data_IF_960818118742
#
_entry.id   IF_960818118742
#
_cell.length_a   1.000
_cell.length_b   1.000
_cell.length_c   1.000
_cell.angle_alpha   90.00
_cell.angle_beta   90.00
_cell.angle_gamma   90.00
#
_symmetry.space_group_name_H-M   'P 1'
#
loop_
_entity.id
_entity.type
_entity.pdbx_description
1 polymer ?
#
# COMPACT_ATOMS: atom_id res chain seq x y z
N UNK A 1 -52.25 -24.62 -6.11
CA UNK A 1 -52.13 -23.52 -7.29
C UNK A 1 -50.51 -24.02 -6.88
N UNK A 2 -49.91 -25.13 -7.28
CA UNK A 2 -48.72 -26.27 -7.23
C UNK A 2 -47.49 -25.21 -8.43
N UNK A 3 -46.84 -24.87 -7.78
CA UNK A 3 -45.70 -24.56 -8.99
C UNK A 3 -44.41 -25.97 -8.59
N UNK A 4 -44.22 -26.55 -9.78
CA UNK A 4 -43.32 -27.96 -9.76
C UNK A 4 -42.07 -27.46 -9.42
N UNK A 5 -41.12 -28.28 -8.36
CA UNK A 5 -39.86 -29.28 -8.88
C UNK A 5 -39.56 -28.69 -9.68
N UNK A 6 -37.90 -28.52 -9.82
CA UNK A 6 -36.53 -28.15 -10.68
C UNK A 6 -35.72 -29.43 -10.56
N UNK A 7 -36.11 -30.01 -9.35
CA UNK A 7 -34.80 -31.42 -9.43
C UNK A 7 -34.52 -32.64 -9.60
N UNK A 8 -35.10 -32.54 -10.91
CA UNK A 8 -34.54 -33.48 -11.72
C UNK A 8 -33.71 -33.79 -13.22
N UNK A 9 -32.39 -33.49 -12.63
CA UNK A 9 -31.44 -33.16 -13.65
C UNK A 9 -30.68 -34.16 -13.13
N UNK A 10 -30.26 -35.48 -12.79
CA UNK A 10 -29.07 -36.24 -12.52
C UNK A 10 -29.48 -37.53 -11.96
N UNK A 11 -30.57 -38.28 -12.48
CA UNK A 11 -30.55 -39.55 -11.77
C UNK A 11 -30.40 -41.10 -13.10
N UNK A 12 -29.33 -40.95 -14.12
CA UNK A 12 -29.31 -41.81 -14.97
C UNK A 12 -28.04 -41.53 -14.99
N UNK A 13 -26.84 -42.77 -15.38
CA UNK A 13 -27.41 -44.30 -14.86
C UNK A 13 -26.13 -44.67 -14.25
N UNK A 14 -26.05 -45.74 -13.42
CA UNK A 14 -24.74 -46.75 -12.92
C UNK A 14 -25.43 -47.93 -13.45
N UNK A 15 -23.96 -48.60 -14.18
CA UNK A 15 -24.03 -49.90 -14.54
C UNK A 15 -23.41 -50.34 -15.27
N UNK A 16 -22.27 -51.29 -15.76
CA UNK A 16 -21.36 -51.48 -15.61
C UNK A 16 -20.40 -52.45 -16.43
N UNK A 17 -19.66 -52.91 -16.76
CA UNK A 17 -18.22 -53.75 -17.37
C UNK A 17 -18.69 -54.05 -19.14
N UNK A 18 -17.20 -53.49 -19.76
CA UNK A 18 -16.82 -54.40 -20.53
C UNK A 18 -15.83 -54.57 -20.83
N UNK A 19 -15.57 -56.07 -20.77
CA UNK A 19 -14.22 -56.65 -20.63
C UNK A 19 -13.99 -56.07 -22.03
N UNK A 20 -12.83 -55.61 -22.91
CA UNK A 20 -12.01 -55.41 -24.30
C UNK A 20 -10.23 -56.12 -24.01
N UNK A 21 -10.71 -57.17 -24.39
CA UNK A 21 -9.13 -57.72 -24.50
C UNK A 21 -8.25 -57.10 -26.07
N UNK A 22 -7.75 -56.79 -25.51
CA UNK A 22 -7.06 -56.03 -26.90
C UNK A 22 -5.72 -55.60 -27.07
N UNK A 23 -4.58 -56.68 -27.18
CA UNK A 23 -3.11 -56.07 -27.06
C UNK A 23 -3.04 -55.19 -27.92
N UNK A 24 -1.93 -53.98 -27.61
CA UNK A 24 -1.53 -53.01 -28.12
C UNK A 24 -0.78 -51.65 -27.65
N UNK A 25 0.03 -51.51 -27.48
CA UNK A 25 0.95 -50.88 -27.21
C UNK A 25 0.37 -49.64 -26.30
N UNK A 26 1.06 -49.99 -24.97
CA UNK A 26 1.45 -49.01 -23.42
C UNK A 26 2.02 -47.54 -24.18
N UNK A 27 1.13 -47.11 -24.82
CA UNK A 27 1.92 -45.05 -25.29
C UNK A 27 1.65 -44.52 -23.89
N UNK A 28 2.32 -44.33 -22.86
CA UNK A 28 2.51 -43.84 -21.87
C UNK A 28 2.37 -42.23 -22.29
N UNK A 29 1.17 -41.61 -21.61
CA UNK A 29 1.07 -40.20 -21.64
C UNK A 29 1.64 -39.29 -20.48
N UNK A 30 2.93 -39.18 -21.17
CA UNK A 30 3.45 -38.81 -20.21
C UNK A 30 3.18 -37.04 -20.02
N UNK A 31 2.73 -36.81 -19.38
CA UNK A 31 2.51 -35.15 -18.76
C UNK A 31 3.54 -34.50 -19.40
N UNK A 32 3.74 -33.42 -20.51
CA UNK A 32 4.66 -32.58 -20.43
C UNK A 32 5.39 -31.99 -19.19
N UNK A 33 6.08 -32.95 -18.51
CA UNK A 33 7.26 -31.84 -17.31
C UNK A 33 7.20 -30.13 -17.94
N UNK A 34 6.79 -29.39 -17.51
CA UNK A 34 7.15 -28.05 -17.80
C UNK A 34 9.16 -28.15 -17.73
N UNK A 35 9.73 -27.56 -18.36
CA UNK A 35 10.58 -27.67 -19.09
C UNK A 35 11.40 -26.77 -17.94
N UNK A 36 12.80 -27.35 -17.20
CA UNK A 36 13.07 -26.52 -15.93
C UNK A 36 13.69 -25.16 -16.78
N UNK A 37 12.66 -24.27 -15.75
CA UNK A 37 13.25 -22.93 -16.28
C UNK A 37 14.51 -22.49 -16.43
N UNK A 38 15.19 -21.88 -17.73
CA UNK A 38 16.92 -21.69 -17.29
C UNK A 38 16.67 -20.93 -16.16
N UNK A 39 18.11 -21.43 -15.21
CA UNK A 39 18.47 -20.61 -14.18
C UNK A 39 18.73 -19.17 -14.14
N UNK A 40 19.14 -18.90 -15.81
CA UNK A 40 19.64 -17.63 -16.48
C UNK A 40 17.89 -16.77 -16.22
N UNK A 41 17.01 -16.86 -16.52
CA UNK A 41 15.70 -16.72 -16.59
C UNK A 41 14.86 -16.31 -15.27
N UNK A 42 15.27 -17.05 -14.44
CA UNK A 42 15.04 -16.89 -12.55
C UNK A 42 15.46 -15.69 -12.50
N UNK A 43 16.76 -15.83 -12.96
CA UNK A 43 17.55 -14.93 -12.11
C UNK A 43 17.26 -13.23 -12.63
N UNK A 44 17.09 -13.42 -13.96
CA UNK A 44 16.46 -12.10 -14.69
C UNK A 44 15.44 -11.80 -14.82
N UNK A 45 14.00 -12.91 -13.92
CA UNK A 45 12.92 -12.54 -13.29
C UNK A 45 13.31 -11.85 -11.83
N UNK A 46 14.06 -12.13 -11.37
CA UNK A 46 14.87 -11.64 -10.03
C UNK A 46 15.03 -10.61 -10.02
N UNK A 47 16.05 -10.54 -11.19
CA UNK A 47 16.78 -8.99 -10.97
C UNK A 47 15.71 -7.80 -11.18
N UNK A 48 14.60 -8.01 -12.82
CA UNK A 48 13.66 -7.28 -13.04
C UNK A 48 12.77 -7.18 -11.75
N UNK A 49 12.66 -7.78 -10.64
CA UNK A 49 11.44 -7.73 -9.76
C UNK A 49 11.99 -7.24 -8.77
N UNK A 50 13.49 -6.90 -8.33
CA UNK A 50 14.15 -6.30 -7.55
C UNK A 50 13.78 -4.79 -7.92
N UNK A 51 14.35 -4.83 -9.44
CA UNK A 51 14.47 -3.40 -9.59
C UNK A 51 13.00 -2.78 -9.51
N UNK A 52 12.02 -3.08 -10.31
CA UNK A 52 10.67 -2.85 -10.04
C UNK A 52 10.43 -2.51 -8.29
N UNK A 53 10.60 -3.33 -7.50
CA UNK A 53 10.61 -3.22 -5.75
C UNK A 53 11.66 -1.70 -5.77
N UNK A 54 12.82 -1.55 -6.04
CA UNK A 54 13.29 -0.03 -6.11
C UNK A 54 12.84 1.11 -6.18
N UNK A 55 12.28 1.36 -7.23
CA UNK A 55 11.38 1.99 -8.08
C UNK A 55 10.16 2.76 -7.31
N UNK A 56 9.63 1.28 -7.44
CA UNK A 56 8.11 1.58 -6.32
C UNK A 56 8.53 1.90 -4.86
N UNK A 57 9.69 1.90 -3.79
CA UNK A 57 9.66 2.68 -2.94
C UNK A 57 10.02 3.79 -2.99
N UNK A 58 10.95 3.99 -4.04
CA UNK A 58 11.92 5.29 -4.77
C UNK A 58 10.13 6.45 -4.64
N UNK A 59 9.54 6.00 -5.28
CA UNK A 59 7.94 6.84 -5.93
C UNK A 59 7.20 6.95 -4.67
N UNK A 60 7.05 5.54 -3.62
CA UNK A 60 6.46 6.00 -2.30
C UNK A 60 6.89 6.70 -1.19
N UNK A 61 8.00 6.87 -1.43
CA UNK A 61 8.61 7.79 -0.39
C UNK A 61 8.10 9.85 -1.07
N UNK A 62 8.48 9.98 -1.72
CA UNK A 62 8.40 10.67 -3.07
C UNK A 62 6.93 11.38 -2.53
N UNK A 63 6.14 10.68 -2.59
CA UNK A 63 4.43 10.59 -2.67
C UNK A 63 3.68 11.05 -1.35
N UNK A 64 4.52 10.07 -0.15
CA UNK A 64 4.37 10.23 1.21
C UNK A 64 4.39 11.61 1.77
N UNK A 65 5.92 11.83 0.70
CA UNK A 65 6.72 13.73 1.66
C UNK A 65 5.72 14.64 0.85
N UNK A 66 5.42 14.63 -0.51
CA UNK A 66 4.34 15.48 -1.44
C UNK A 66 2.74 15.31 -0.33
N UNK A 67 2.11 14.78 0.15
CA UNK A 67 1.43 14.48 0.98
C UNK A 67 0.88 14.72 2.36
N UNK A 68 2.64 14.95 2.89
CA UNK A 68 2.50 15.27 4.01
C UNK A 68 2.88 17.45 3.47
N UNK A 69 3.39 17.54 2.90
CA UNK A 69 3.81 19.07 2.79
C UNK A 69 2.31 19.86 2.21
N UNK A 70 1.44 19.05 1.31
CA UNK A 70 -0.20 19.47 1.03
C UNK A 70 -0.71 19.31 2.42
N UNK A 71 -0.92 18.41 3.67
CA UNK A 71 -1.31 18.73 4.66
C UNK A 71 -0.66 20.02 5.58
N UNK A 72 0.42 19.75 5.81
CA UNK A 72 1.07 20.56 6.62
C UNK A 72 0.46 21.95 6.13
N UNK A 73 0.35 22.40 4.78
CA UNK A 73 0.38 23.64 3.80
C UNK A 73 -1.34 23.76 4.57
N UNK A 74 -1.94 23.24 4.58
CA UNK A 74 -3.80 23.17 4.68
C UNK A 74 -3.19 23.17 6.42
N UNK A 75 -2.89 22.59 7.59
CA UNK A 75 -2.92 22.99 8.54
C UNK A 75 -2.66 24.53 8.81
N UNK A 76 -1.40 25.17 8.17
CA UNK A 76 -0.48 26.00 8.26
C UNK A 76 -2.05 27.17 7.90
N UNK A 77 -2.58 27.16 6.94
CA UNK A 77 -3.74 27.86 6.62
C UNK A 77 -4.73 28.13 7.43
N UNK A 78 -5.18 26.98 7.93
CA UNK A 78 -6.51 26.99 8.87
C UNK A 78 -5.80 27.53 10.40
N UNK A 79 -4.14 27.67 10.78
CA UNK A 79 -3.62 27.80 12.08
C UNK A 79 -3.49 29.76 11.85
N UNK A 80 -3.30 30.09 10.45
CA UNK A 80 -3.43 31.46 10.01
C UNK A 80 -4.66 32.16 10.64
N UNK A 81 -5.64 31.66 9.68
CA UNK A 81 -7.23 31.59 10.07
C UNK A 81 -7.55 32.04 11.61
N UNK A 82 -7.66 30.69 12.07
CA UNK A 82 -8.27 30.97 13.55
C UNK A 82 -7.05 31.88 14.26
N UNK A 83 -6.08 32.43 14.07
CA UNK A 83 -4.94 33.19 15.39
C UNK A 83 -5.48 34.38 14.53
N UNK A 84 -5.77 34.95 13.32
CA UNK A 84 -6.48 36.29 12.48
C UNK A 84 -8.18 36.71 13.24
N UNK A 85 -8.44 35.38 13.69
CA UNK A 85 -10.34 35.48 14.29
C UNK A 85 -9.61 36.02 15.37
N UNK A 86 -8.79 35.42 16.41
CA UNK A 86 -8.47 35.57 17.43
C UNK A 86 -7.87 36.69 17.77
N UNK A 87 -6.99 37.72 17.35
CA UNK A 87 -6.68 38.85 16.89
C UNK A 87 -7.44 40.46 16.56
N UNK A 88 -8.56 39.30 15.65
CA UNK A 88 -9.48 40.66 15.85
C UNK A 88 -10.26 40.50 16.33
N UNK A 89 -10.92 39.22 17.44
CA UNK A 89 -11.68 39.35 18.58
C UNK A 89 -11.19 39.86 19.79
N UNK A 90 -9.81 39.98 20.17
CA UNK A 90 -8.80 40.77 21.25
C UNK A 90 -8.92 42.52 20.51
N UNK A 91 -9.03 42.66 19.68
CA UNK A 91 -8.95 44.48 19.61
C UNK A 91 -10.39 44.61 19.47
N UNK A 92 -11.01 44.23 19.59
CA UNK A 92 -12.46 44.64 19.52
C UNK A 92 -13.01 44.36 20.68
N UNK A 93 -12.96 42.94 21.46
CA UNK A 93 -13.43 42.73 22.81
C UNK A 93 -11.88 42.48 23.57
N UNK A 94 -11.68 43.20 24.85
CA UNK A 94 -10.36 42.45 26.03
C UNK A 94 -11.32 41.58 26.37
N UNK A 95 -10.46 41.08 27.50
CA UNK A 95 -10.70 39.85 28.15
C UNK A 95 -11.49 40.83 29.74
N UNK A 96 -12.40 40.02 30.12
CA UNK A 96 -13.32 40.28 30.85
C UNK A 96 -14.46 41.30 30.51
N UNK A 97 -14.71 42.16 29.07
CA UNK A 97 -15.65 42.58 28.23
C UNK A 97 -16.53 41.47 28.47
N UNK A 98 -16.98 40.08 28.27
CA UNK A 98 -18.36 39.62 27.91
C UNK A 98 -17.11 38.30 27.73
N UNK A 99 -18.37 37.56 29.11
CA UNK A 99 -17.96 36.09 29.24
C UNK A 99 -18.45 35.10 28.20
N UNK A 100 -19.28 35.73 27.54
CA UNK A 100 -19.07 34.72 26.25
C UNK A 100 -18.19 35.02 24.75
N UNK A 101 -18.17 36.02 24.86
CA UNK A 101 -16.91 36.22 23.82
C UNK A 101 -15.38 35.58 24.81
N UNK A 102 -15.05 36.20 25.88
CA UNK A 102 -13.92 35.24 26.00
C UNK A 102 -14.26 33.64 26.24
N UNK A 103 -15.61 33.10 26.81
CA UNK A 103 -15.30 31.64 25.98
C UNK A 103 -15.01 30.93 25.10
N UNK A 104 -15.39 31.82 24.03
CA UNK A 104 -15.19 31.74 22.62
C UNK A 104 -14.01 31.83 22.03
N UNK A 105 -13.56 33.01 23.18
CA UNK A 105 -11.29 33.34 22.63
C UNK A 105 -10.74 31.75 23.47
N UNK A 106 -11.32 31.24 24.44
CA UNK A 106 -10.83 30.20 24.75
C UNK A 106 -10.69 28.87 23.99
N UNK A 107 -12.37 28.60 23.67
CA UNK A 107 -12.29 27.73 22.30
C UNK A 107 -11.53 28.26 21.96
N UNK A 108 -10.97 28.89 20.45
CA UNK A 108 -10.18 29.13 19.59
C UNK A 108 -8.76 29.06 19.41
N UNK A 109 -8.18 29.12 21.01
CA UNK A 109 -6.87 29.10 21.70
C UNK A 109 -6.70 27.44 21.64
N UNK A 110 -7.69 26.46 22.15
CA UNK A 110 -7.87 24.85 21.93
C UNK A 110 -7.82 25.13 20.47
N UNK A 111 -8.30 25.14 19.92
CA UNK A 111 -8.21 24.97 18.34
C UNK A 111 -6.70 25.21 18.06
N UNK A 112 -6.27 26.12 17.96
CA UNK A 112 -5.18 26.60 17.26
C UNK A 112 -4.21 25.74 18.01
N UNK A 113 -4.12 25.21 19.58
CA UNK A 113 -3.25 24.49 20.07
C UNK A 113 -3.38 23.09 19.11
N UNK A 114 -4.91 22.35 19.60
CA UNK A 114 -5.26 20.95 18.44
C UNK A 114 -4.40 20.87 16.96
N UNK A 115 -4.48 22.28 16.26
CA UNK A 115 -3.95 22.04 15.13
C UNK A 115 -2.63 21.96 15.07
N UNK A 116 -1.42 23.06 16.09
CA UNK A 116 -0.70 23.16 15.96
C UNK A 116 0.33 21.01 16.54
N UNK A 117 -0.73 20.52 17.07
CA UNK A 117 -0.24 19.40 17.67
C UNK A 117 -0.51 18.53 16.39
N UNK A 118 -1.56 18.51 15.82
CA UNK A 118 -1.60 17.83 14.23
C UNK A 118 -1.36 18.06 13.39
N UNK A 119 -0.09 19.25 13.07
CA UNK A 119 1.01 19.80 12.33
C UNK A 119 2.39 18.72 12.85
N UNK A 120 2.63 18.96 14.22
CA UNK A 120 3.33 17.65 14.71
C UNK A 120 3.39 16.99 14.70
N UNK A 121 2.16 16.22 14.75
CA UNK A 121 1.57 14.53 14.84
C UNK A 121 1.94 13.69 13.03
N UNK A 122 1.58 14.87 12.15
CA UNK A 122 1.70 14.49 10.75
C UNK A 122 3.07 14.68 10.52
N UNK A 123 3.76 15.45 11.10
CA UNK A 123 5.26 15.17 10.89
C UNK A 123 6.19 14.42 10.97
N UNK A 124 5.91 13.93 12.44
CA UNK A 124 6.61 12.53 13.08
C UNK A 124 6.17 11.14 12.16
N UNK A 125 4.60 11.42 12.01
CA UNK A 125 4.54 10.28 10.83
C UNK A 125 4.99 10.25 9.86
N UNK A 126 4.86 11.52 9.11
CA UNK A 126 5.71 11.20 7.72
C UNK A 126 7.49 11.01 7.66
N UNK A 127 8.21 11.28 8.62
CA UNK A 127 9.34 11.16 9.72
C UNK A 127 9.49 9.26 9.59
N UNK A 128 8.81 8.82 10.59
CA UNK A 128 8.60 7.69 10.88
C UNK A 128 8.02 7.05 9.36
N UNK A 129 7.46 7.13 8.12
CA UNK A 129 6.95 6.29 7.52
C UNK A 129 7.92 6.32 6.05
N UNK A 130 8.61 7.64 5.73
CA UNK A 130 9.76 7.94 5.24
C UNK A 130 11.28 6.74 5.63
N UNK A 131 11.52 7.24 6.98
CA UNK A 131 12.62 6.63 7.53
C UNK A 131 12.73 4.90 6.96
N UNK A 132 11.28 4.32 7.16
CA UNK A 132 10.83 2.90 7.22
C UNK A 132 11.01 2.23 5.49
N UNK A 133 10.58 3.33 4.67
CA UNK A 133 10.88 2.88 3.27
C UNK A 133 12.25 3.37 3.01
N UNK A 134 12.75 4.70 3.41
CA UNK A 134 13.94 4.18 2.83
C UNK A 134 15.21 2.76 3.60
N UNK A 135 14.84 2.61 4.93
CA UNK A 135 15.34 1.48 5.38
C UNK A 135 15.29 0.02 4.38
N UNK A 136 13.99 0.14 3.47
CA UNK A 136 13.17 -1.35 2.83
C UNK A 136 13.78 -0.90 1.02
N UNK A 137 14.28 0.67 1.22
CA UNK A 137 14.75 0.43 -0.23
C UNK A 137 16.24 0.31 0.10
N UNK A 138 17.07 0.79 1.08
CA UNK A 138 18.57 0.35 1.08
C UNK A 138 18.90 -1.58 1.15
N UNK A 139 18.04 -2.06 1.67
CA UNK A 139 17.86 -3.30 1.83
C UNK A 139 17.36 -3.98 0.05
N UNK A 140 16.50 -3.25 0.01
CA UNK A 140 16.13 -3.66 -1.40
C UNK A 140 17.54 -3.42 -2.67
N UNK A 141 18.07 -2.35 -2.55
CA UNK A 141 19.21 -1.86 -3.37
C UNK A 141 20.45 -3.00 -3.18
N UNK A 142 20.97 -3.47 -1.86
CA UNK A 142 21.88 -4.23 -1.33
C UNK A 142 21.57 -5.45 -2.10
N UNK A 143 19.90 -5.97 -2.09
CA UNK A 143 19.63 -7.44 -2.61
C UNK A 143 19.86 -7.30 -4.43
N UNK A 144 19.50 -6.31 -4.58
CA UNK A 144 19.33 -5.86 -6.30
C UNK A 144 21.44 -6.19 -6.44
N UNK A 145 21.79 -4.97 -6.00
CA UNK A 145 23.38 -5.45 -6.19
C UNK A 145 23.82 -7.05 -6.17
N UNK A 146 23.71 -7.54 -4.89
CA UNK A 146 23.71 -8.60 -5.06
C UNK A 146 23.48 -9.76 -5.96
N UNK A 147 22.06 -9.91 -6.40
CA UNK A 147 21.62 -10.45 -7.68
C UNK A 147 22.22 -9.92 -9.18
N UNK A 148 23.06 -8.93 -9.43
CA UNK A 148 23.53 -8.64 -9.99
C UNK A 148 25.00 -9.07 -10.35
N UNK A 149 25.59 -8.86 -8.68
CA UNK A 149 27.12 -9.68 -8.79
C UNK A 149 26.67 -11.25 -8.71
N UNK A 150 26.20 -11.94 -8.62
CA UNK A 150 25.56 -13.49 -8.71
C UNK A 150 24.92 -13.73 -10.24
N UNK A 151 24.74 -12.65 -11.16
CA UNK A 151 24.11 -13.26 -12.43
C UNK A 151 25.18 -12.97 -13.35
N UNK A 152 26.54 -11.91 -13.13
CA UNK A 152 27.34 -11.93 -13.66
C UNK A 152 28.85 -12.51 -13.44
N UNK A 153 28.73 -13.80 -12.89
CA UNK A 153 29.84 -14.65 -12.40
C UNK A 153 29.86 -15.80 -13.55
N UNK A 154 28.91 -15.80 -14.15
CA UNK A 154 29.14 -16.85 -15.71
C UNK A 154 29.84 -16.42 -16.55
N UNK A 155 29.79 -15.13 -16.85
CA UNK A 155 30.36 -14.83 -17.98
C UNK A 155 32.00 -14.44 -18.49
N UNK A 156 32.79 -15.32 -17.64
CA UNK A 156 34.33 -15.19 -18.01
C UNK A 156 34.77 -16.54 -18.57
#
# INVERSE_FOLDING_TARGET
MEQKDNSEFMKYYVQPFYLYSGAGHTEAFEKPQPAPADSLDILAGRTEALKYRVDSLSEEIKQRKELSEKFQTEIDYSICSVDSKIDNLKKNWPWGYSPSVDKAKITMYSDLHSLEKQKRDEQIKCWSDVSRSQHDLLEAMDEFRQAERRGGIDGS
#
